data_IF_107303119776
#
_entry.id   IF_107303119776
#
_cell.length_a   1.000
_cell.length_b   1.000
_cell.length_c   1.000
_cell.angle_alpha   90.00
_cell.angle_beta   90.00
_cell.angle_gamma   90.00
#
_symmetry.space_group_name_H-M   'P 1'
#
loop_
_entity.id
_entity.type
_entity.pdbx_description
1 polymer ?
#
# COMPACT_ATOMS: atom_id res chain seq x y z
N UNK A 1 -9.37 10.59 14.23
CA UNK A 1 -9.19 11.49 12.94
C UNK A 1 -8.33 12.71 13.04
N UNK A 2 -7.54 12.99 12.62
CA UNK A 2 -6.40 14.09 12.52
C UNK A 2 -7.30 15.40 11.26
N UNK A 3 -6.96 16.69 11.38
CA UNK A 3 -7.18 17.24 10.44
C UNK A 3 -5.63 18.08 10.03
N UNK A 4 -5.41 18.13 9.25
CA UNK A 4 -3.90 18.29 8.77
C UNK A 4 -3.68 20.04 9.48
N UNK A 5 -2.51 20.36 9.44
CA UNK A 5 -2.16 21.78 9.64
C UNK A 5 -1.21 22.37 8.75
N UNK A 6 -0.75 21.46 7.87
CA UNK A 6 0.06 21.78 6.54
C UNK A 6 -0.08 20.84 5.10
N UNK A 7 0.02 21.14 4.41
CA UNK A 7 0.20 20.42 2.87
C UNK A 7 0.74 19.68 3.38
N UNK A 8 1.13 18.40 3.28
CA UNK A 8 1.51 17.06 3.47
C UNK A 8 1.62 16.01 2.64
N UNK A 9 3.23 15.97 1.87
CA UNK A 9 3.25 14.87 1.32
C UNK A 9 3.11 13.64 1.99
N UNK A 10 2.22 12.36 0.91
CA UNK A 10 2.10 11.34 1.25
C UNK A 10 2.08 10.14 0.13
N UNK A 11 2.59 8.83 0.64
CA UNK A 11 3.19 8.20 -0.52
C UNK A 11 1.38 6.76 -0.96
N UNK A 12 1.21 6.43 -2.08
CA UNK A 12 0.13 5.37 -1.97
C UNK A 12 1.28 4.25 -2.60
N UNK A 13 0.56 2.81 -2.27
CA UNK A 13 1.50 1.89 -2.61
C UNK A 13 0.14 0.89 -3.36
N UNK A 14 0.51 0.80 -4.90
CA UNK A 14 -0.60 0.08 -5.96
C UNK A 14 0.04 -0.83 -6.64
N UNK A 15 -0.57 -2.04 -6.99
CA UNK A 15 -0.37 -2.89 -8.20
C UNK A 15 -0.98 -2.94 -9.52
N UNK A 16 -1.73 -2.47 -10.07
CA UNK A 16 -2.22 -2.15 -11.21
C UNK A 16 -1.91 -0.95 -11.46
N UNK A 17 -1.28 -1.05 -13.07
CA UNK A 17 -1.00 -0.16 -14.30
C UNK A 17 -2.25 -0.50 -15.31
N UNK A 18 -3.75 -0.41 -15.11
CA UNK A 18 -4.32 -1.03 -16.04
C UNK A 18 -5.51 -0.33 -15.64
N UNK A 19 -6.30 0.10 -14.82
CA UNK A 19 -7.56 1.18 -14.46
C UNK A 19 -7.19 2.45 -13.29
N UNK A 20 -6.92 3.24 -13.45
CA UNK A 20 -6.67 4.46 -12.40
C UNK A 20 -8.08 4.86 -11.96
N UNK A 21 -9.07 4.15 -12.34
CA UNK A 21 -10.31 4.63 -11.52
C UNK A 21 -10.80 3.75 -10.14
N UNK A 22 -9.54 3.17 -9.52
CA UNK A 22 -10.12 2.73 -8.00
C UNK A 22 -9.33 3.40 -7.27
N UNK A 23 -10.37 4.71 -7.35
CA UNK A 23 -9.79 5.93 -5.92
C UNK A 23 -10.80 6.03 -4.86
N UNK A 24 -10.97 4.47 -4.94
CA UNK A 24 -12.26 4.75 -3.53
C UNK A 24 -11.47 3.94 -2.43
N UNK A 25 -11.54 3.96 -1.25
CA UNK A 25 -11.13 3.33 0.37
C UNK A 25 -9.42 3.14 0.03
N UNK A 26 -8.51 3.65 -0.20
CA UNK A 26 -6.83 3.36 -0.07
C UNK A 26 -6.38 4.35 0.62
N UNK A 27 -5.19 3.33 1.25
CA UNK A 27 -4.76 4.25 2.52
C UNK A 27 -3.63 4.50 1.52
N UNK A 28 -3.34 6.13 2.58
CA UNK A 28 -1.95 6.88 2.34
C UNK A 28 -1.24 6.45 3.57
N UNK A 29 0.24 6.46 3.04
CA UNK A 29 1.32 6.61 4.28
C UNK A 29 2.12 7.51 4.55
N UNK A 30 2.91 7.99 5.19
CA UNK A 30 4.17 9.10 5.16
C UNK A 30 5.77 8.80 5.07
N UNK A 31 5.53 7.24 5.29
CA UNK A 31 6.43 6.55 5.42
C UNK A 31 7.02 5.68 3.47
N UNK A 32 8.09 6.18 3.13
CA UNK A 32 8.29 6.06 1.87
C UNK A 32 9.50 4.64 1.68
N UNK A 33 8.96 3.62 0.98
CA UNK A 33 9.48 2.15 0.26
C UNK A 33 10.24 2.32 -1.09
N UNK A 34 10.86 1.57 -1.04
CA UNK A 34 11.34 2.06 -2.62
C UNK A 34 11.66 0.15 -2.75
N UNK A 35 11.43 -0.39 -2.15
CA UNK A 35 11.04 -2.35 -2.42
C UNK A 35 9.94 -2.99 -1.90
N UNK A 36 9.18 -3.59 -2.72
CA UNK A 36 7.77 -3.72 -2.68
C UNK A 36 7.60 -4.71 -1.52
N UNK A 37 8.66 -5.50 -0.96
CA UNK A 37 8.67 -6.48 0.23
C UNK A 37 7.66 -5.96 1.69
N UNK A 38 8.95 -4.98 1.25
CA UNK A 38 9.00 -3.72 3.17
C UNK A 38 7.37 -3.29 2.56
N UNK A 39 6.87 -2.04 1.97
CA UNK A 39 5.65 -1.97 1.44
C UNK A 39 4.98 -3.21 1.77
N UNK A 40 4.85 -4.01 1.24
CA UNK A 40 3.55 -4.81 1.59
C UNK A 40 3.80 -5.27 2.96
N UNK A 41 5.15 -5.92 3.71
CA UNK A 41 4.79 -6.54 5.14
C UNK A 41 4.45 -5.14 5.86
N UNK A 42 4.78 -3.62 5.85
CA UNK A 42 5.45 -2.59 6.83
C UNK A 42 3.50 -2.09 6.66
N UNK A 43 2.90 -1.95 5.50
CA UNK A 43 1.36 -1.05 5.23
C UNK A 43 0.38 -2.97 5.57
N UNK A 44 0.95 -4.08 5.58
CA UNK A 44 -0.04 -5.05 5.76
C UNK A 44 -0.90 -4.74 4.59
N UNK A 45 -0.35 -5.34 3.39
CA UNK A 45 -1.33 -5.29 1.82
C UNK A 45 -1.25 -6.83 1.78
N UNK A 46 -2.39 -6.96 2.83
CA UNK A 46 -2.79 -8.76 2.77
C UNK A 46 -4.03 -8.63 1.46
N UNK A 47 -3.79 -9.45 1.55
CA UNK A 47 -5.03 -10.16 0.19
C UNK A 47 -6.12 -10.66 0.87
N UNK A 48 -7.70 -10.12 1.18
CA UNK A 48 -8.44 -10.64 1.26
C UNK A 48 -9.65 -10.18 0.92
N UNK A 49 -10.36 -11.69 0.08
CA UNK A 49 -10.20 -12.88 -0.11
C UNK A 49 -8.80 -13.09 -1.07
N UNK A 50 -8.61 -14.63 -1.10
CA UNK A 50 -7.48 -14.68 -1.93
C UNK A 50 -8.03 -14.53 -3.38
N UNK A 51 -7.99 -13.83 -3.48
CA UNK A 51 -8.02 -13.19 -5.16
C UNK A 51 -6.90 -12.14 -5.73
N UNK A 52 -6.26 -12.91 -6.75
CA UNK A 52 -5.02 -11.92 -6.93
C UNK A 52 -5.55 -10.91 -7.98
N UNK A 53 -6.50 -10.80 -8.12
CA UNK A 53 -7.33 -9.41 -8.62
C UNK A 53 -7.18 -8.29 -7.55
N UNK A 54 -7.74 -8.67 -6.61
CA UNK A 54 -7.76 -7.24 -5.08
C UNK A 54 -5.92 -7.42 -4.52
N UNK A 55 -5.06 -8.37 -5.17
CA UNK A 55 -3.54 -8.07 -4.27
C UNK A 55 -3.36 -6.80 -4.52
N UNK A 56 -2.81 -6.56 -3.58
CA UNK A 56 -1.33 -5.40 -3.65
C UNK A 56 -0.29 -5.27 -3.47
N UNK A 57 0.56 -6.31 -4.47
CA UNK A 57 2.24 -6.38 -4.76
C UNK A 57 2.89 -5.00 -4.64
N UNK A 58 2.08 -3.91 -4.84
CA UNK A 58 2.67 -2.42 -4.66
C UNK A 58 4.07 -2.30 -5.78
N UNK A 59 3.82 -2.59 -6.50
CA UNK A 59 4.68 -2.38 -7.84
C UNK A 59 4.66 -1.09 -8.29
N UNK A 60 3.71 -0.42 -7.59
CA UNK A 60 4.01 1.24 -8.16
C UNK A 60 3.86 1.85 -6.45
N UNK A 61 5.02 2.97 -6.88
CA UNK A 61 4.15 4.62 -5.46
C UNK A 61 3.86 5.74 -5.99
N UNK A 62 2.80 6.14 -5.91
CA UNK A 62 2.57 7.63 -6.23
C UNK A 62 2.84 8.71 -5.05
N UNK A 63 3.20 9.87 -5.24
CA UNK A 63 3.05 10.75 -4.16
C UNK A 63 2.12 11.84 -4.46
N UNK A 64 1.44 11.84 -3.34
CA UNK A 64 0.01 12.94 -2.91
C UNK A 64 0.53 13.76 -1.87
N UNK A 65 0.31 15.06 -2.98
CA UNK A 65 0.35 16.26 -1.89
C UNK A 65 -1.34 16.23 -1.48
N UNK A 66 -1.60 16.12 -0.47
CA UNK A 66 -2.60 16.61 0.59
C UNK A 66 -2.38 17.88 1.53
N UNK A 67 -3.93 18.83 1.11
CA UNK A 67 -3.58 20.10 1.40
C UNK A 67 -4.04 20.39 2.71
N UNK A 68 -3.47 21.21 3.59
CA UNK A 68 -3.87 21.62 4.74
C UNK A 68 -5.85 21.69 5.10
N UNK A 69 -5.73 21.60 6.30
CA UNK A 69 -7.51 21.48 6.55
C UNK A 69 -7.99 19.83 5.77
N UNK A 70 -7.19 19.35 5.22
CA UNK A 70 -8.14 18.40 5.13
C UNK A 70 -8.01 17.59 5.96
N UNK A 71 -9.10 16.52 6.41
CA UNK A 71 -9.68 15.54 7.93
C UNK A 71 -8.94 14.20 7.39
N UNK A 72 -8.62 13.32 7.97
CA UNK A 72 -7.91 11.57 7.73
C UNK A 72 -7.90 11.18 8.96
N UNK A 73 -8.52 9.99 8.90
CA UNK A 73 -8.16 8.97 9.93
C UNK A 73 -6.43 8.32 9.87
N UNK A 74 -6.52 8.42 11.01
CA UNK A 74 -5.11 7.67 10.95
C UNK A 74 -4.86 6.97 11.93
N UNK A 75 -3.99 6.21 11.87
CA UNK A 75 -3.58 4.49 12.53
C UNK A 75 -2.34 4.11 12.36
N UNK A 76 -1.84 3.05 12.66
CA UNK A 76 -0.64 2.24 12.37
C UNK A 76 -1.78 1.44 11.86
N UNK A 77 -0.95 0.17 10.50
CA UNK A 77 -1.66 -0.90 10.25
C UNK A 77 -1.33 -1.77 10.90
N UNK A 78 -2.46 -2.35 11.24
CA UNK A 78 -1.99 -3.42 11.92
C UNK A 78 -1.97 -4.99 11.26
N UNK A 79 -1.19 -5.77 12.24
CA UNK A 79 -0.45 -7.29 11.26
C UNK A 79 -1.94 -7.45 11.00
N UNK A 80 -1.96 -8.67 9.71
CA UNK A 80 -3.17 -9.29 9.38
C UNK A 80 -3.28 -10.39 9.74
N UNK A 81 -3.94 -11.35 9.83
CA UNK A 81 -4.26 -12.46 10.61
C UNK A 81 -3.86 -13.28 9.09
N UNK A 82 -2.85 -14.29 9.58
CA UNK A 82 -2.34 -15.43 8.69
C UNK A 82 -3.16 -16.96 8.64
N UNK A 83 -3.78 -17.52 8.06
CA UNK A 83 -4.83 -18.37 8.60
C UNK A 83 -4.37 -19.52 9.33
N UNK A 84 -3.11 -19.82 9.68
CA UNK A 84 -2.36 -21.27 10.23
C UNK A 84 -1.40 -20.93 10.94
N UNK A 85 -0.15 -20.00 10.69
CA UNK A 85 1.69 -20.08 10.51
C UNK A 85 1.75 -18.45 11.02
N UNK A 86 1.02 -17.67 11.63
CA UNK A 86 1.55 -16.93 12.10
C UNK A 86 2.16 -15.81 10.70
N UNK A 87 1.55 -14.43 10.60
CA UNK A 87 1.74 -13.63 9.80
C UNK A 87 2.67 -12.41 9.80
N UNK A 88 3.47 -12.92 8.59
CA UNK A 88 4.64 -11.90 8.22
C UNK A 88 4.29 -10.73 7.52
N UNK A 89 2.96 -9.99 7.65
CA UNK A 89 2.20 -9.12 7.51
C UNK A 89 2.06 -8.21 8.67
N UNK A 90 3.32 -8.02 9.08
CA UNK A 90 3.58 -7.37 10.44
C UNK A 90 3.15 -5.99 10.93
N UNK A 91 2.42 -5.41 9.28
CA UNK A 91 1.88 -3.98 9.46
C UNK A 91 3.09 -3.09 10.59
N UNK A 92 2.58 -1.96 11.01
CA UNK A 92 3.41 -0.92 12.33
C UNK A 92 3.81 0.22 11.55
N UNK A 93 3.79 0.02 10.30
CA UNK A 93 3.67 1.69 8.97
C UNK A 93 2.21 2.43 9.56
N UNK A 94 2.51 3.80 9.36
CA UNK A 94 1.59 4.74 9.56
C UNK A 94 0.57 4.64 8.39
N UNK A 95 -0.61 4.74 8.34
CA UNK A 95 -1.71 4.35 7.63
C UNK A 95 -2.90 5.87 7.95
N UNK A 96 -3.18 6.51 6.57
CA UNK A 96 -4.18 7.83 6.65
C UNK A 96 -5.03 7.20 5.73
N UNK A 97 -6.30 7.58 6.03
CA UNK A 97 -7.49 7.42 4.87
C UNK A 97 -8.31 8.19 4.94
N UNK A 98 -8.57 8.83 3.83
CA UNK A 98 -9.95 9.97 3.09
C UNK A 98 -11.01 8.80 3.23
N UNK A 99 -12.07 9.51 4.16
CA UNK A 99 -13.80 8.69 4.22
C UNK A 99 -14.45 9.83 3.34
N UNK A 100 -14.08 10.29 2.58
CA UNK A 100 -15.19 11.13 1.32
C UNK A 100 -14.95 10.05 0.07
N UNK A 101 -16.27 10.69 -0.94
CA UNK A 101 -16.51 9.59 -1.63
C UNK A 101 -15.35 9.07 -2.93
N UNK A 102 -14.49 10.04 -3.19
CA UNK A 102 -13.65 10.09 -4.33
C UNK A 102 -12.51 10.81 -4.16
N UNK A 103 -11.52 10.31 -4.20
CA UNK A 103 -10.15 11.22 -3.67
C UNK A 103 -9.68 11.56 -5.07
N UNK A 104 -9.72 11.80 -5.84
CA UNK A 104 -8.76 11.63 -7.74
C UNK A 104 -9.85 12.92 -7.88
N UNK A 105 -11.20 13.66 -7.58
CA UNK A 105 -11.96 14.32 -7.48
C UNK A 105 -11.77 15.62 -6.77
N UNK A 106 -11.20 15.07 -5.26
CA UNK A 106 -11.10 16.13 -4.73
C UNK A 106 -9.82 16.81 -4.70
N UNK A 107 -10.17 18.51 -4.45
CA UNK A 107 -9.52 19.52 -5.08
C UNK A 107 -8.24 19.39 -3.85
N UNK A 108 -8.33 19.09 -2.38
CA UNK A 108 -7.71 18.60 -1.43
C UNK A 108 -6.36 17.53 -1.46
N UNK A 109 -6.26 16.44 -2.74
CA UNK A 109 -5.84 16.02 -3.00
C UNK A 109 -4.88 16.20 -4.29
N UNK A 110 -3.51 15.95 -4.68
CA UNK A 110 -2.81 16.35 -6.05
C UNK A 110 -1.74 15.25 -6.01
N UNK A 111 -1.80 14.76 -7.31
CA UNK A 111 -1.54 13.10 -7.59
C UNK A 111 -0.11 13.79 -8.51
N UNK A 112 1.13 13.50 -7.98
CA UNK A 112 2.65 14.93 -8.24
C UNK A 112 3.34 14.05 -9.47
N UNK A 113 3.31 12.46 -8.98
CA UNK A 113 4.60 11.45 -9.43
C UNK A 113 4.38 10.01 -9.15
N UNK A 114 4.79 9.17 -10.13
CA UNK A 114 4.66 7.69 -10.42
C UNK A 114 6.00 7.46 -10.86
N UNK A 115 5.84 6.31 -9.54
CA UNK A 115 7.17 5.21 -9.99
C UNK A 115 7.11 3.95 -9.54
N UNK A 116 7.46 3.01 -10.12
CA UNK A 116 7.60 1.62 -10.07
C UNK A 116 8.34 1.60 -8.88
N UNK A 117 8.61 0.34 -8.03
CA UNK A 117 9.19 0.13 -6.96
C UNK A 117 9.79 -1.50 -7.82
N UNK A 118 11.26 -1.34 -6.62
CA UNK A 118 12.03 -2.12 -6.73
C UNK A 118 11.23 -3.34 -6.01
N UNK A 119 11.35 -4.82 -7.15
CA UNK A 119 10.64 -5.91 -7.17
C UNK A 119 12.38 -6.79 -5.93
N UNK A 120 11.37 -7.31 -4.80
CA UNK A 120 12.37 -8.03 -4.48
C UNK A 120 12.39 -9.35 -4.67
N UNK A 121 13.84 -9.51 -5.36
CA UNK A 121 14.00 -11.04 -5.97
C UNK A 121 14.13 -12.30 -4.64
N UNK A 122 14.89 -12.16 -3.83
CA UNK A 122 14.67 -12.90 -2.54
C UNK A 122 13.16 -13.69 -2.54
N UNK A 123 12.27 -12.84 -2.78
CA UNK A 123 11.05 -13.83 -1.98
C UNK A 123 9.73 -13.96 -3.46
N UNK A 124 9.96 -14.40 -4.41
CA UNK A 124 9.58 -14.47 -5.50
C UNK A 124 8.33 -15.07 -5.48
N UNK A 125 6.86 -14.83 -5.34
CA UNK A 125 6.07 -15.69 -5.46
C UNK A 125 5.76 -16.15 -6.72
N UNK A 126 4.38 -16.45 -7.03
CA UNK A 126 3.74 -17.58 -8.39
C UNK A 126 3.93 -16.63 -9.18
N UNK A 127 3.54 -15.55 -8.90
CA UNK A 127 3.18 -14.36 -9.88
C UNK A 127 4.19 -13.22 -10.08
N UNK A 128 5.83 -13.55 -9.43
CA UNK A 128 6.74 -13.09 -10.22
C UNK A 128 7.13 -11.57 -9.05
N UNK A 129 6.18 -11.91 -7.96
CA UNK A 129 6.30 -10.54 -7.10
C UNK A 129 7.16 -10.94 -5.83
N UNK A 130 8.00 -10.20 -5.28
CA UNK A 130 8.63 -10.13 -4.24
C UNK A 130 7.36 -9.92 -2.92
N UNK A 131 7.36 -10.76 -2.59
CA UNK A 131 6.23 -11.03 -1.68
C UNK A 131 6.80 -12.36 -0.54
N UNK A 132 7.11 -11.50 0.61
CA UNK A 132 7.87 -12.83 1.24
C UNK A 132 7.05 -13.23 2.57
N UNK A 133 5.47 -12.90 1.80
CA UNK A 133 4.60 -13.69 3.25
C UNK A 133 3.64 -14.67 1.93
N UNK A 134 3.78 -14.86 1.03
CA UNK A 134 3.50 -15.78 -0.44
C UNK A 134 4.42 -16.62 -0.79
N UNK A 135 5.94 -16.77 -0.62
CA UNK A 135 6.55 -17.37 -0.96
C UNK A 135 6.68 -18.94 -1.85
N UNK A 136 6.59 -19.10 -2.49
CA UNK A 136 6.73 -20.64 -3.49
C UNK A 136 7.72 -20.87 -3.07
N UNK A 137 8.22 -22.38 -2.27
CA UNK A 137 9.18 -22.85 -1.97
C UNK A 137 9.84 -22.75 -3.42
N UNK A 138 11.81 -22.04 -3.37
CA UNK A 138 12.21 -22.20 -4.22
C UNK A 138 12.71 -24.01 -4.39
N UNK A 139 13.05 -24.56 -5.44
CA UNK A 139 13.06 -25.80 -5.15
C UNK A 139 14.49 -25.95 -4.76
N UNK A 140 14.95 -26.96 -4.06
CA UNK A 140 15.81 -26.94 -3.28
C UNK A 140 17.25 -27.25 -3.87
N UNK A 141 18.31 -26.61 -4.03
CA UNK A 141 19.57 -26.41 -4.83
C UNK A 141 20.06 -28.09 -4.13
#
# INVERSE_FOLDING_TARGET
MQKLTSDTVFYRYYSYPEAPSINIGRFLTTNLYEINSEAIVKLALYPFPPNVQFQNFAYYREQVLVKAQTELYVGLAGPQPAADTGSCYTGGASQYFFSGVDISTNPSFTFTWQAALTKDTNYVNQYGVGDPCNVVPLPGT
#
